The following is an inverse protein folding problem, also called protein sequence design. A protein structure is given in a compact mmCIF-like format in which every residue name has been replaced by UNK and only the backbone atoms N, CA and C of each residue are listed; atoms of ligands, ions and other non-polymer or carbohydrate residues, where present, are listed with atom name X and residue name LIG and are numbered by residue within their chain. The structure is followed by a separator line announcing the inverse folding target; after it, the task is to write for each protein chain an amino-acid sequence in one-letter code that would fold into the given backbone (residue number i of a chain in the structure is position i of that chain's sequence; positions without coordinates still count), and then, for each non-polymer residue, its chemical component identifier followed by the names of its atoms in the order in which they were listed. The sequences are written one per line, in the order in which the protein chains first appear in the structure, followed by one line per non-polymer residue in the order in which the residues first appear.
data_IF_818423752968
#
_entry.id   IF_818423752968
#
_cell.length_a   1.000
_cell.length_b   1.000
_cell.length_c   1.000
_cell.angle_alpha   90.00
_cell.angle_beta   90.00
_cell.angle_gamma   90.00
#
_symmetry.space_group_name_H-M   'P 1'
#
loop_
_entity.id
_entity.type
_entity.pdbx_description
1 polymer ?
#
# COMPACT_ATOMS: atom_id res chain seq x y z
N UNK A 1 18.58 14.49 -3.57
CA UNK A 1 19.21 13.95 -4.54
C UNK A 1 18.18 12.55 -4.98
N UNK A 2 17.86 11.86 -4.25
CA UNK A 2 17.07 10.78 -4.10
C UNK A 2 15.32 11.53 -4.50
N UNK A 3 15.01 12.32 -4.29
CA UNK A 3 13.85 13.00 -4.28
C UNK A 3 13.59 13.44 -5.58
N UNK A 4 14.57 12.87 -6.35
CA UNK A 4 14.12 13.52 -8.46
C UNK A 4 13.84 12.14 -8.65
N UNK A 5 14.05 10.90 -8.02
CA UNK A 5 14.19 9.42 -8.47
C UNK A 5 12.80 9.31 -8.65
N UNK A 6 11.84 9.75 -7.81
CA UNK A 6 10.82 9.10 -7.88
C UNK A 6 9.56 10.54 -7.77
N UNK A 7 8.52 10.04 -8.26
CA UNK A 7 7.38 11.16 -7.58
C UNK A 7 6.05 10.39 -7.55
N UNK A 8 5.55 10.95 -6.52
CA UNK A 8 3.89 10.20 -5.83
C UNK A 8 2.96 11.31 -5.79
N UNK A 9 2.01 10.74 -6.54
CA UNK A 9 0.71 11.28 -7.16
C UNK A 9 -0.81 10.86 -6.83
N UNK A 10 -1.60 11.04 -6.64
CA UNK A 10 -3.04 10.57 -6.43
C UNK A 10 -2.99 9.58 -8.06
N UNK A 11 -3.88 8.54 -7.34
CA UNK A 11 -3.96 7.63 -8.54
C UNK A 11 -5.25 8.11 -9.76
N UNK A 12 -5.14 8.16 -10.89
CA UNK A 12 -6.18 7.93 -11.57
C UNK A 12 -6.62 6.80 -12.14
N UNK A 13 -8.52 7.21 -13.16
CA UNK A 13 -8.73 5.93 -13.35
C UNK A 13 -7.94 5.01 -14.39
N UNK A 14 -7.18 5.63 -15.25
CA UNK A 14 -6.24 5.30 -16.57
C UNK A 14 -5.17 4.52 -15.65
N UNK A 15 -5.10 4.49 -14.76
CA UNK A 15 -3.71 3.76 -13.94
C UNK A 15 -4.62 1.88 -13.73
N UNK A 16 -5.96 1.79 -14.02
CA UNK A 16 -6.36 0.77 -13.50
C UNK A 16 -5.04 -0.26 -13.54
N UNK A 17 -4.80 -0.63 -15.32
CA UNK A 17 -4.09 -1.60 -15.78
C UNK A 17 -3.14 -2.07 -14.90
N UNK A 18 -2.40 -0.62 -14.44
CA UNK A 18 -0.74 -0.36 -14.09
C UNK A 18 -0.98 -1.33 -12.73
N UNK A 19 -2.12 -0.98 -11.80
CA UNK A 19 -2.84 -1.41 -10.78
C UNK A 19 -2.87 -3.01 -11.01
N UNK A 20 -3.10 -3.15 -12.40
CA UNK A 20 -3.45 -4.94 -11.63
C UNK A 20 -2.32 -5.63 -11.84
N UNK A 21 -1.72 -5.44 -12.66
CA UNK A 21 -0.13 -6.02 -12.97
C UNK A 21 0.38 -5.90 -11.75
N UNK A 22 0.72 -4.51 -11.12
CA UNK A 22 1.09 -4.79 -9.55
C UNK A 22 0.52 -5.89 -8.62
N UNK A 23 -0.46 -5.74 -8.63
CA UNK A 23 -1.31 -6.69 -7.65
C UNK A 23 -1.12 -7.99 -8.03
N UNK A 24 -0.86 -8.39 -9.42
CA UNK A 24 -0.66 -9.68 -9.93
C UNK A 24 0.80 -9.86 -9.05
N UNK A 25 1.66 -9.31 -9.55
CA UNK A 25 3.12 -9.17 -8.76
C UNK A 25 3.26 -9.69 -7.31
N UNK A 26 2.27 -8.40 -6.49
CA UNK A 26 2.29 -8.94 -5.47
C UNK A 26 1.65 -10.22 -4.58
N UNK A 27 0.70 -10.60 -5.41
CA UNK A 27 0.38 -11.70 -5.13
C UNK A 27 0.78 -12.94 -5.02
N UNK A 28 1.52 -13.05 -6.75
CA UNK A 28 2.71 -14.42 -6.70
C UNK A 28 3.58 -13.87 -6.00
N UNK A 29 4.17 -12.70 -5.19
CA UNK A 29 5.19 -12.76 -4.46
C UNK A 29 4.69 -13.12 -3.18
N UNK A 30 3.35 -12.24 -2.45
CA UNK A 30 2.42 -12.99 -1.07
C UNK A 30 2.42 -14.33 -1.08
N UNK A 31 2.21 -15.08 -2.08
CA UNK A 31 1.97 -17.03 -1.89
C UNK A 31 3.10 -17.65 -0.77
N UNK A 32 3.83 -16.75 -1.01
CA UNK A 32 5.37 -17.50 0.12
C UNK A 32 4.85 -17.02 1.37
N UNK A 33 3.97 -16.24 1.95
CA UNK A 33 3.84 -15.89 3.29
C UNK A 33 2.54 -16.02 3.84
N UNK A 34 2.69 -16.75 4.91
CA UNK A 34 1.25 -17.04 5.88
C UNK A 34 -0.14 -15.94 5.65
N UNK A 35 -1.22 -16.19 5.81
CA UNK A 35 -2.02 -15.95 5.63
C UNK A 35 -2.51 -14.67 4.39
N UNK A 36 -1.89 -15.32 3.38
CA UNK A 36 -1.84 -14.61 1.81
C UNK A 36 -3.93 -14.29 1.47
N UNK A 37 -4.26 -15.67 1.86
CA UNK A 37 -6.05 -15.25 1.74
C UNK A 37 -6.82 -15.14 2.39
N UNK A 38 -6.28 -14.78 3.26
CA UNK A 38 -6.82 -13.82 4.58
C UNK A 38 -6.57 -12.34 3.85
N UNK A 39 -5.57 -11.85 3.95
CA UNK A 39 -5.59 -10.30 3.68
C UNK A 39 -5.78 -10.13 2.84
N UNK A 40 -6.47 -11.20 1.29
CA UNK A 40 -7.36 -11.24 0.27
C UNK A 40 -8.20 -10.92 0.56
N UNK A 41 -9.19 -11.28 1.76
CA UNK A 41 -10.36 -10.70 2.20
C UNK A 41 -10.28 -9.53 3.17
N UNK A 42 -9.80 -9.29 3.52
CA UNK A 42 -9.69 -7.44 4.41
C UNK A 42 -8.57 -7.02 3.20
N UNK A 43 -8.09 -7.16 2.50
CA UNK A 43 -7.85 -5.55 1.15
C UNK A 43 -7.64 -6.69 0.19
N UNK A 44 -9.01 -6.18 -0.69
CA UNK A 44 -9.33 -7.21 -1.56
C UNK A 44 -8.60 -6.01 -3.08
N UNK A 45 -8.29 -6.63 -4.14
CA UNK A 45 -7.62 -6.80 -5.05
C UNK A 45 -8.61 -5.38 -5.63
N UNK A 46 -8.19 -4.17 -6.08
CA UNK A 46 -8.11 -2.78 -6.55
C UNK A 46 -8.69 -2.04 -7.54
N UNK A 47 -7.54 -3.27 -8.74
CA UNK A 47 -7.42 -2.81 -10.23
C UNK A 47 -8.89 -2.66 -10.64
N UNK A 48 -9.70 -3.98 -10.92
CA UNK A 48 -10.52 -3.84 -11.66
C UNK A 48 -11.94 -3.22 -10.83
N UNK A 49 -12.06 -2.34 -9.67
CA UNK A 49 -13.05 -1.65 -9.13
C UNK A 49 -12.38 -0.46 -9.06
N UNK A 50 -11.26 0.21 -9.45
CA UNK A 50 -10.54 1.23 -9.20
C UNK A 50 -11.64 2.22 -9.17
N UNK A 51 -12.64 2.63 -10.24
CA UNK A 51 -13.67 3.43 -10.34
C UNK A 51 -14.08 3.99 -9.06
N UNK A 52 -14.71 2.73 -8.62
CA UNK A 52 -15.70 2.73 -6.91
C UNK A 52 -14.71 3.57 -6.21
N UNK A 53 -13.76 2.76 -5.97
CA UNK A 53 -12.23 2.99 -5.04
C UNK A 53 -12.22 4.32 -4.83
N UNK A 54 -11.90 4.89 -6.42
CA UNK A 54 -11.43 6.36 -6.50
C UNK A 54 -12.82 7.68 -5.75
N UNK A 55 -14.02 7.22 -6.16
CA UNK A 55 -15.35 7.12 -5.88
C UNK A 55 -15.76 7.62 -4.30
N UNK A 56 -15.35 6.39 -3.78
CA UNK A 56 -15.38 6.26 -2.41
C UNK A 56 -14.69 7.31 -1.23
N UNK A 57 -15.68 8.18 -0.04
CA UNK A 57 -15.25 9.08 0.07
C UNK A 57 -14.15 9.01 1.77
N UNK A 58 -14.09 7.55 1.38
CA UNK A 58 -13.21 6.96 2.79
C UNK A 58 -12.01 6.41 2.51
N UNK A 59 -11.47 5.67 1.15
CA UNK A 59 -10.55 5.62 0.73
C UNK A 59 -9.58 6.51 -0.45
N UNK A 60 -8.40 6.24 -0.33
CA UNK A 60 -7.26 6.65 -1.80
C UNK A 60 -6.28 5.69 -2.09
N UNK A 61 -6.22 6.31 -2.96
CA UNK A 61 -4.77 5.36 -3.76
C UNK A 61 -3.62 6.34 -4.38
N UNK A 62 -2.37 6.42 -3.81
CA UNK A 62 -1.83 7.29 -4.23
C UNK A 62 -0.30 6.49 -5.36
N UNK A 63 0.01 6.61 -6.04
CA UNK A 63 0.96 6.18 -7.24
C UNK A 63 2.36 6.57 -7.02
N UNK A 64 3.38 5.75 -7.51
CA UNK A 64 4.58 6.39 -7.24
C UNK A 64 5.56 6.02 -8.25
N UNK A 65 6.10 7.17 -9.07
CA UNK A 65 6.21 6.96 -10.42
C UNK A 65 7.71 6.97 -11.29
N UNK A 66 8.20 6.46 -11.52
CA UNK A 66 9.95 6.75 -12.20
C UNK A 66 9.55 7.17 -13.18
N UNK A 67 9.90 8.33 -14.06
CA UNK A 67 10.19 9.00 -14.98
C UNK A 67 8.90 8.78 -16.04
N UNK A 68 7.21 8.90 -15.12
CA UNK A 68 6.08 8.66 -15.90
C UNK A 68 5.70 7.04 -15.93
N UNK A 69 6.83 6.16 -15.54
CA UNK A 69 6.46 5.26 -15.15
C UNK A 69 5.98 4.72 -13.88
N UNK A 70 4.70 3.77 -13.77
CA UNK A 70 4.22 3.32 -12.55
C UNK A 70 5.17 2.25 -11.89
N UNK A 71 5.90 2.54 -10.73
CA UNK A 71 6.61 1.29 -10.52
C UNK A 71 5.88 1.65 -8.48
N UNK A 72 4.71 1.60 -8.11
CA UNK A 72 4.54 1.34 -6.62
C UNK A 72 2.87 1.78 -6.46
N UNK A 73 2.47 1.35 -5.55
CA UNK A 73 0.68 2.27 -4.97
C UNK A 73 0.83 1.84 -3.87
N UNK A 74 -0.02 2.53 -2.67
CA UNK A 74 -0.30 2.64 -1.51
C UNK A 74 -1.92 2.22 -1.72
N UNK A 75 -2.57 1.38 -1.19
CA UNK A 75 -4.19 1.95 -1.01
C UNK A 75 -4.70 1.79 0.46
N UNK A 76 -5.21 2.68 0.93
CA UNK A 76 -5.48 3.43 2.17
C UNK A 76 -7.16 3.32 2.39
N UNK A 77 -7.49 2.95 3.65
CA UNK A 77 -8.67 2.99 4.26
C UNK A 77 -9.18 3.55 5.51
N UNK A 78 -10.07 4.90 5.32
CA UNK A 78 -10.15 5.62 6.63
C UNK A 78 -11.63 5.06 7.16
N UNK A 79 -11.22 5.12 8.20
CA UNK A 79 -12.60 4.51 9.72
C UNK A 79 -12.35 5.54 10.56
N UNK A 80 -12.98 6.34 10.81
CA UNK A 80 -12.86 7.22 12.06
C UNK A 80 -11.81 8.50 11.71
N UNK A 81 -10.91 8.26 12.62
CA UNK A 81 -9.46 9.42 12.84
C UNK A 81 -8.17 8.32 12.42
N UNK A 82 -8.77 6.62 11.96
CA UNK A 82 -7.71 5.91 11.84
C UNK A 82 -7.63 6.11 10.37
N UNK A 83 -6.49 5.90 9.67
CA UNK A 83 -6.07 5.31 7.98
C UNK A 83 -5.27 4.19 8.22
N UNK A 84 -5.64 3.28 7.53
CA UNK A 84 -5.42 2.10 7.57
C UNK A 84 -4.55 1.61 5.84
N UNK A 85 -3.41 1.76 5.43
CA UNK A 85 -2.48 1.14 4.55
C UNK A 85 -2.82 -0.61 4.44
N UNK A 86 -3.86 -0.82 3.44
CA UNK A 86 -4.04 -2.24 3.21
C UNK A 86 -2.85 -2.44 2.44
N UNK A 87 -2.72 -2.00 1.32
CA UNK A 87 -1.44 -2.52 0.53
C UNK A 87 -0.86 -0.97 -0.02
N UNK A 88 0.59 -1.74 0.71
CA UNK A 88 1.51 -1.16 -0.55
C UNK A 88 2.40 -1.89 -1.21
N UNK A 89 2.91 -1.58 -2.07
CA UNK A 89 3.58 -2.36 -3.27
C UNK A 89 4.72 -1.77 -4.04
N UNK A 90 5.74 -2.33 -4.06
CA UNK A 90 6.66 -1.71 -4.54
C UNK A 90 7.22 -2.50 -5.82
N UNK A 91 7.04 -2.17 -7.23
CA UNK A 91 7.75 -3.22 -8.06
C UNK A 91 9.23 -3.59 -7.90
N UNK A 92 9.62 -4.79 -8.07
CA UNK A 92 10.61 -5.46 -7.77
C UNK A 92 11.91 -4.59 -7.94
N UNK A 93 12.16 -4.01 -9.43
CA UNK A 93 12.92 -2.85 -10.20
C UNK A 93 13.37 -1.91 -9.07
N UNK A 94 12.42 -1.40 -8.91
CA UNK A 94 12.26 0.04 -8.24
C UNK A 94 12.75 -0.09 -6.18
N UNK A 95 12.82 -1.38 -5.95
CA UNK A 95 13.14 -1.77 -4.42
C UNK A 95 14.30 -1.44 -4.10
N UNK A 96 14.38 -0.86 -3.06
CA UNK A 96 15.84 -0.02 -2.25
C UNK A 96 16.28 0.94 -2.58
N UNK A 97 15.53 1.51 -3.61
CA UNK A 97 15.35 3.39 -3.98
C UNK A 97 14.93 4.19 -3.36
N UNK A 98 14.04 4.02 -2.16
CA UNK A 98 13.24 4.97 -1.65
C UNK A 98 12.49 5.22 -2.01
N UNK A 99 11.95 4.54 -2.92
CA UNK A 99 10.54 4.36 -3.49
C UNK A 99 9.46 4.55 -2.35
N UNK A 100 9.43 3.30 -1.58
CA UNK A 100 8.26 3.01 -0.64
C UNK A 100 7.92 4.04 0.47
N UNK A 101 9.41 4.20 0.88
CA UNK A 101 9.27 5.47 2.12
C UNK A 101 8.94 7.09 1.68
N UNK A 102 9.36 7.12 0.16
CA UNK A 102 8.72 8.28 -0.69
C UNK A 102 6.97 8.10 -0.23
N UNK A 103 6.67 7.04 -1.11
CA UNK A 103 5.06 7.10 -1.22
C UNK A 103 4.86 7.04 0.61
N UNK A 104 4.63 6.14 1.48
CA UNK A 104 4.47 6.16 3.14
C UNK A 104 4.30 7.37 3.15
N UNK A 105 5.31 8.22 3.03
CA UNK A 105 5.63 9.77 3.52
C UNK A 105 4.15 10.64 3.11
N UNK A 106 3.85 10.39 1.97
CA UNK A 106 2.84 10.99 1.00
C UNK A 106 1.54 10.45 1.79
N UNK A 107 1.70 9.33 1.96
CA UNK A 107 0.77 8.51 2.39
C UNK A 107 -0.01 9.41 3.92
N UNK A 108 1.04 9.55 4.62
CA UNK A 108 0.83 10.00 6.05
C UNK A 108 0.56 11.75 5.76
N UNK A 109 1.01 12.14 4.72
CA UNK A 109 0.82 13.78 4.48
C UNK A 109 -1.01 13.86 4.04
N UNK A 110 -1.24 12.89 3.50
CA UNK A 110 -2.59 12.41 2.34
C UNK A 110 -3.52 12.46 3.72
N UNK A 111 -3.28 11.34 4.81
CA UNK A 111 -4.17 11.02 5.82
C UNK A 111 -4.89 11.82 7.17
N UNK A 112 -3.12 13.25 7.24
CA UNK A 112 -3.83 13.60 7.92
C UNK A 112 -4.21 15.42 7.71
N UNK A 113 -4.43 15.32 6.16
CA UNK A 113 -5.13 16.33 5.39
C UNK A 113 -6.48 16.28 5.47
N UNK A 114 -6.64 14.26 5.72
CA UNK A 114 -8.16 14.24 5.91
C UNK A 114 -8.75 13.85 6.95
N UNK A 115 -7.77 14.60 8.10
CA UNK A 115 -8.13 14.61 9.06
C UNK A 115 -7.73 13.20 10.14
N UNK A 116 -7.30 12.56 9.71
CA UNK A 116 -6.75 11.34 10.85
C UNK A 116 -5.99 12.09 11.70
N UNK A 117 -5.55 10.69 12.50
CA UNK A 117 -4.34 11.04 13.89
C UNK A 117 -3.98 10.02 13.70
N UNK A 118 -4.26 8.83 13.66
CA UNK A 118 -3.64 7.16 13.29
C UNK A 118 -3.56 7.00 12.15
N UNK A 119 -1.73 6.32 11.78
CA UNK A 119 -1.86 5.48 11.09
C UNK A 119 -1.30 4.07 11.05
N UNK A 120 -2.27 2.94 10.77
CA UNK A 120 -2.06 1.92 10.67
C UNK A 120 -1.70 0.95 9.45
N UNK A 121 -1.02 -0.21 9.62
CA UNK A 121 -0.79 -0.54 8.18
C UNK A 121 -0.88 -2.33 8.36
N UNK A 122 -0.84 -3.05 7.59
CA UNK A 122 -1.04 -4.61 7.26
C UNK A 122 -0.14 -5.00 6.85
N UNK A 123 0.82 -5.89 7.42
CA UNK A 123 1.93 -6.49 6.74
C UNK A 123 2.16 -8.10 6.94
N UNK A 124 2.32 -8.96 6.32
CA UNK A 124 1.96 -10.83 6.62
C UNK A 124 3.17 -10.78 6.84
N UNK A 125 2.78 -12.47 8.02
CA UNK A 125 4.22 -12.92 8.55
C UNK A 125 4.91 -13.30 7.75
N UNK A 126 6.78 -12.96 8.09
CA UNK A 126 7.36 -13.40 6.82
C UNK A 126 7.54 -11.96 5.90
N UNK A 127 6.90 -11.76 5.95
CA UNK A 127 6.98 -10.29 4.88
C UNK A 127 8.14 -9.29 4.98
N UNK A 128 9.76 -9.34 5.26
CA UNK A 128 10.04 -8.64 5.98
C UNK A 128 10.55 -7.27 5.41
N UNK A 129 10.54 -7.05 3.94
CA UNK A 129 10.43 -5.44 2.84
C UNK A 129 9.35 -5.05 3.56
N UNK A 130 8.19 -5.73 3.97
CA UNK A 130 6.91 -4.84 4.16
C UNK A 130 7.32 -4.43 5.63
N UNK A 131 7.37 -4.84 6.63
CA UNK A 131 7.69 -4.44 7.88
C UNK A 131 8.80 -4.03 7.80
N UNK A 132 10.17 -4.10 7.52
CA UNK A 132 10.86 -2.76 7.37
C UNK A 132 10.83 -1.57 7.23
N UNK A 133 10.07 -1.60 6.12
CA UNK A 133 9.56 -0.50 5.60
C UNK A 133 8.94 0.95 6.21
N UNK A 134 7.81 -0.08 7.10
CA UNK A 134 7.31 0.20 8.50
C UNK A 134 7.61 0.69 9.33
N UNK A 135 8.51 0.03 10.14
CA UNK A 135 9.49 -0.14 10.86
C UNK A 135 10.18 1.28 11.23
N UNK A 136 11.00 1.49 9.41
CA UNK A 136 12.24 2.84 9.32
C UNK A 136 11.21 4.20 9.50
N UNK A 137 9.65 3.58 9.02
CA UNK A 137 8.76 5.04 9.72
C UNK A 137 8.42 4.96 10.87
N UNK A 138 9.35 4.97 11.88
CA UNK A 138 8.76 4.52 13.17
C UNK A 138 7.05 3.96 13.57
N UNK A 139 6.65 3.07 12.71
CA UNK A 139 5.69 2.55 12.85
C UNK A 139 5.85 0.54 13.88
N UNK A 140 5.12 0.75 14.87
CA UNK A 140 5.45 -0.79 15.68
C UNK A 140 4.51 -1.66 15.72
N UNK A 141 4.88 -3.07 15.38
CA UNK A 141 3.36 -4.13 15.47
C UNK A 141 2.71 -3.75 16.73
N UNK A 142 1.46 -3.93 16.45
CA UNK A 142 0.47 -3.82 18.19
C UNK A 142 -0.57 -4.55 17.77
N UNK A 143 -0.80 -5.71 16.50
CA UNK A 143 -1.52 -6.72 16.78
C UNK A 143 -1.04 -8.17 16.31
N UNK A 144 -1.35 -9.36 16.48
CA UNK A 144 -0.56 -10.37 16.26
C UNK A 144 -2.25 -10.91 15.78
N UNK A 145 -2.45 -11.96 14.90
CA UNK A 145 -3.78 -12.56 14.79
C UNK A 145 -3.60 -13.72 14.18
N UNK A 146 -3.84 -15.21 15.36
CA UNK A 146 -3.67 -16.21 14.97
C UNK A 146 -4.88 -16.93 14.41
N UNK A 147 -5.22 -17.78 13.03
CA UNK A 147 -5.66 -18.66 13.22
C UNK A 147 -5.86 -20.07 12.72
N UNK A 148 -6.59 -20.75 12.95
CA UNK A 148 -6.76 -21.97 13.07
C UNK A 148 -8.12 -22.47 12.19
N UNK A 149 -8.46 -23.30 10.97
CA UNK A 149 -9.39 -24.21 10.76
C UNK A 149 -9.89 -24.58 11.63
N UNK A 150 -11.56 -24.84 11.85
CA UNK A 150 -12.04 -26.35 13.34
C UNK A 150 -12.34 -27.23 12.11
#
# INVERSE_FOLDING_TARGET
MNDELFSVRACEIEDAQSIELLEREAVDEGQQYRGVQQILGEAPLIGADLSNVLSSGNQFVLIVDHQSQTQGFAHVVIDGEVATVRRIFIATQARNLGAGAKLLTAVRTEAKRRGCKQIDAIALPGDRLTKNLFERANMKARLLVASSDL
#
